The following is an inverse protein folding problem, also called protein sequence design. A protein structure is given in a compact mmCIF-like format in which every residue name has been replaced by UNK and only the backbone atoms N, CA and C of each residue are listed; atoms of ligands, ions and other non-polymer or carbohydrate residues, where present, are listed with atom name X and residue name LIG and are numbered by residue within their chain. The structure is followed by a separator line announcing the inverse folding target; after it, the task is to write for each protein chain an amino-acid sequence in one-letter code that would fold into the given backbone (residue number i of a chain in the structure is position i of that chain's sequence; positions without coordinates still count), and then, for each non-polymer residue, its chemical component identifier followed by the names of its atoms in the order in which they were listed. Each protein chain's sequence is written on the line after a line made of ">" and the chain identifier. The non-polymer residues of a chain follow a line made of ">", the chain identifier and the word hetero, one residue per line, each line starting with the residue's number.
data_IF_780183165342
#
_entry.id   IF_780183165342
#
_cell.length_a   1.000
_cell.length_b   1.000
_cell.length_c   1.000
_cell.angle_alpha   90.00
_cell.angle_beta   90.00
_cell.angle_gamma   90.00
#
_symmetry.space_group_name_H-M   'P 1'
#
loop_
_entity.id
_entity.type
_entity.pdbx_description
1 polymer ?
#
# COMPACT_ATOMS: atom_id res chain seq x y z
N UNK A 1 11.47 -41.10 -11.65
CA UNK A 1 12.34 -39.59 -11.86
C UNK A 1 13.29 -39.44 -12.15
N UNK A 2 13.60 -37.88 -13.29
CA UNK A 2 14.54 -38.13 -13.45
C UNK A 2 15.57 -36.80 -13.35
N UNK A 3 16.43 -37.06 -11.83
CA UNK A 3 16.71 -36.25 -11.20
C UNK A 3 18.14 -34.85 -12.23
N UNK A 4 18.06 -35.94 -13.29
CA UNK A 4 19.28 -34.66 -14.64
C UNK A 4 18.23 -33.49 -14.83
N UNK A 5 16.91 -33.76 -15.14
CA UNK A 5 15.97 -32.74 -15.24
C UNK A 5 15.53 -31.81 -14.24
N UNK A 6 15.83 -32.14 -13.27
CA UNK A 6 15.26 -30.99 -12.01
C UNK A 6 17.00 -30.41 -12.03
N UNK A 7 18.03 -31.25 -12.12
CA UNK A 7 19.33 -30.05 -12.20
C UNK A 7 19.68 -29.29 -13.05
N UNK A 8 18.88 -29.43 -14.80
CA UNK A 8 18.98 -28.66 -15.61
C UNK A 8 17.90 -27.30 -15.55
N UNK A 9 16.96 -27.68 -14.88
CA UNK A 9 16.09 -26.40 -14.41
C UNK A 9 16.49 -25.61 -13.61
N UNK A 10 16.99 -26.06 -12.51
CA UNK A 10 17.61 -25.51 -11.55
C UNK A 10 18.28 -23.33 -11.70
N UNK A 11 18.67 -23.53 -12.23
CA UNK A 11 19.09 -21.95 -12.72
C UNK A 11 18.02 -21.22 -13.08
N UNK A 12 16.92 -22.03 -13.60
CA UNK A 12 15.70 -21.05 -14.07
C UNK A 12 15.05 -20.95 -12.90
N UNK A 13 14.76 -22.07 -12.13
CA UNK A 13 14.00 -21.79 -10.48
C UNK A 13 14.82 -20.43 -9.70
N UNK A 14 15.94 -20.52 -9.75
CA UNK A 14 16.54 -19.22 -9.02
C UNK A 14 16.39 -18.03 -9.15
N UNK A 15 16.40 -18.03 -10.77
CA UNK A 15 16.01 -16.74 -11.26
C UNK A 15 14.85 -16.25 -11.51
N UNK A 16 13.73 -17.26 -11.10
CA UNK A 16 12.81 -17.15 -11.37
C UNK A 16 12.37 -16.25 -9.84
N UNK A 17 12.81 -17.10 -8.93
CA UNK A 17 12.88 -17.22 -7.40
C UNK A 17 13.25 -15.47 -6.83
N UNK A 18 14.36 -15.36 -8.06
CA UNK A 18 15.18 -13.61 -7.57
C UNK A 18 13.87 -12.83 -7.94
N UNK A 19 13.56 -13.12 -9.33
CA UNK A 19 12.71 -12.07 -9.87
C UNK A 19 11.36 -11.96 -8.99
N UNK A 20 10.65 -13.05 -8.54
CA UNK A 20 9.29 -12.91 -6.89
C UNK A 20 10.02 -12.26 -6.17
N UNK A 21 10.84 -12.60 -5.70
CA UNK A 21 11.36 -11.88 -4.58
C UNK A 21 11.93 -10.13 -4.79
N UNK A 22 12.47 -9.91 -5.78
CA UNK A 22 12.56 -8.25 -6.28
C UNK A 22 11.49 -7.63 -6.54
N UNK A 23 10.19 -8.51 -7.46
CA UNK A 23 9.31 -7.54 -7.79
C UNK A 23 8.23 -7.34 -6.55
N UNK A 24 8.04 -8.25 -5.54
CA UNK A 24 7.17 -8.50 -4.19
C UNK A 24 7.73 -7.55 -3.24
N UNK A 25 9.11 -7.76 -3.05
CA UNK A 25 9.66 -6.69 -2.18
C UNK A 25 10.17 -5.25 -2.79
N UNK A 26 9.87 -4.84 -3.92
CA UNK A 26 9.30 -3.16 -4.64
C UNK A 26 7.97 -3.03 -4.63
N UNK A 27 7.11 -3.96 -4.89
CA UNK A 27 5.94 -4.20 -4.85
C UNK A 27 5.15 -3.22 -3.48
N UNK A 28 5.74 -3.84 -2.46
CA UNK A 28 5.53 -3.84 -0.88
C UNK A 28 6.03 -2.41 -0.41
N UNK A 29 7.09 -2.43 -0.76
CA UNK A 29 7.88 -1.13 -0.78
C UNK A 29 7.22 0.47 -1.07
N UNK A 30 6.35 0.23 -2.49
CA UNK A 30 5.65 1.37 -3.03
C UNK A 30 4.53 1.44 -2.38
N UNK A 31 3.68 -0.05 -1.80
CA UNK A 31 2.39 0.03 -0.98
C UNK A 31 2.32 0.89 0.09
N UNK A 32 3.16 0.64 0.80
CA UNK A 32 3.69 1.55 2.29
C UNK A 32 3.81 2.90 1.85
N UNK A 33 4.90 3.50 0.70
CA UNK A 33 4.99 4.70 0.42
C UNK A 33 4.15 5.33 -0.05
N UNK A 34 2.91 4.68 -0.65
CA UNK A 34 1.81 5.23 -1.41
C UNK A 34 0.64 5.48 -0.02
N UNK A 35 0.63 4.14 0.90
CA UNK A 35 -0.31 4.05 1.91
C UNK A 35 -0.89 4.97 2.71
N UNK A 36 0.71 5.23 3.22
CA UNK A 36 1.25 6.95 4.45
C UNK A 36 0.74 7.42 3.77
N UNK A 37 1.37 8.27 2.45
CA UNK A 37 1.29 9.46 1.62
C UNK A 37 -0.35 9.50 1.19
N UNK A 38 -1.05 8.60 0.89
CA UNK A 38 -2.98 8.61 1.19
C UNK A 38 -3.29 8.74 2.56
N UNK A 39 -2.71 8.06 3.31
CA UNK A 39 -3.53 8.25 4.99
C UNK A 39 -3.08 9.90 4.91
N UNK A 40 -2.19 10.44 5.14
CA UNK A 40 -1.90 11.62 5.46
C UNK A 40 -2.61 12.65 4.48
N UNK A 41 -3.25 12.59 3.49
CA UNK A 41 -4.03 13.31 2.78
C UNK A 41 -5.20 13.01 3.14
N UNK A 42 -5.64 12.12 3.54
CA UNK A 42 -7.49 11.63 4.29
C UNK A 42 -7.01 12.58 5.33
N UNK A 43 -5.99 12.17 6.33
CA UNK A 43 -6.15 13.14 7.79
C UNK A 43 -5.89 14.52 7.66
N UNK A 44 -4.88 15.29 6.85
CA UNK A 44 -5.19 16.45 6.88
C UNK A 44 -6.30 17.06 6.05
N UNK A 45 -7.47 16.32 5.59
CA UNK A 45 -8.39 16.74 5.05
C UNK A 45 -8.78 17.96 3.65
N UNK A 46 -7.68 17.62 2.88
CA UNK A 46 -7.32 18.45 2.01
C UNK A 46 -8.72 18.60 0.93
N UNK A 47 -9.42 18.98 0.59
CA UNK A 47 -10.97 18.45 -0.14
C UNK A 47 -10.83 18.33 -1.38
N UNK A 48 -10.08 18.89 -2.03
CA UNK A 48 -9.61 18.32 -3.62
C UNK A 48 -8.95 17.02 -3.73
N UNK A 49 -7.78 16.69 -2.96
CA UNK A 49 -6.86 15.78 -2.75
C UNK A 49 -7.77 14.48 -2.16
N UNK A 50 -8.33 14.67 -0.84
CA UNK A 50 -9.28 14.22 -0.20
C UNK A 50 -9.94 12.82 -1.43
N UNK A 51 -10.78 14.00 -2.58
CA UNK A 51 -11.44 12.64 -3.05
C UNK A 51 -10.60 12.39 -4.31
N UNK A 52 -9.97 12.39 -4.89
CA UNK A 52 -8.77 11.98 -5.36
C UNK A 52 -8.39 10.41 -4.77
N UNK A 53 -7.89 10.97 -4.00
CA UNK A 53 -8.08 9.48 -2.93
C UNK A 53 -8.58 8.70 -2.36
N UNK A 54 -9.58 9.22 -2.33
CA UNK A 54 -11.04 8.52 -1.73
C UNK A 54 -11.39 7.69 -3.33
N UNK A 55 -11.62 8.24 -4.07
CA UNK A 55 -11.63 7.73 -5.88
C UNK A 55 -10.38 6.48 -6.17
N UNK A 56 -9.42 6.87 -6.04
CA UNK A 56 -8.03 5.60 -5.96
C UNK A 56 -8.59 4.80 -4.93
N UNK A 57 -8.55 4.83 -3.75
CA UNK A 57 -8.78 4.01 -2.84
C UNK A 57 -9.93 3.01 -3.40
N UNK A 58 -11.26 3.17 -3.83
CA UNK A 58 -12.00 2.96 -4.37
C UNK A 58 -12.20 1.86 -5.12
N UNK A 59 -11.74 2.76 -6.54
CA UNK A 59 -11.13 1.94 -7.56
C UNK A 59 -10.19 0.40 -7.79
N UNK A 60 -9.00 0.44 -6.43
CA UNK A 60 -8.15 -0.19 -7.13
C UNK A 60 -8.32 -1.50 -5.69
N UNK A 61 -9.17 -1.46 -4.99
CA UNK A 61 -9.79 -2.19 -3.54
C UNK A 61 -11.13 -2.82 -4.58
N UNK A 62 -11.63 -2.53 -4.86
CA UNK A 62 -12.50 -2.98 -6.05
C UNK A 62 -12.39 -3.50 -7.47
N UNK A 63 -11.24 -3.30 -7.61
CA UNK A 63 -11.14 -4.01 -8.90
C UNK A 63 -9.87 -5.12 -8.70
N UNK A 64 -10.46 -6.03 -9.68
CA UNK A 64 -9.21 -7.86 -8.92
C UNK A 64 -7.59 -7.29 -9.64
N UNK A 65 -6.89 -7.79 -9.02
CA UNK A 65 -5.37 -7.36 -9.19
C UNK A 65 -5.26 -8.42 -10.71
N UNK A 66 -5.79 -9.39 -11.19
CA UNK A 66 -5.73 -9.14 -12.59
C UNK A 66 -6.00 -8.76 -13.45
N UNK A 67 -7.34 -8.12 -13.51
CA UNK A 67 -7.84 -7.01 -14.03
C UNK A 67 -6.61 -6.15 -14.10
N UNK A 68 -6.53 -4.91 -13.01
CA UNK A 68 -5.64 -4.21 -13.22
C UNK A 68 -4.11 -4.70 -14.18
N UNK A 69 -3.72 -6.14 -13.68
CA UNK A 69 -2.28 -6.28 -14.98
C UNK A 69 -2.71 -6.26 -16.00
N UNK A 70 -3.81 -6.55 -16.85
CA UNK A 70 -4.39 -7.17 -17.63
C UNK A 70 -4.28 -5.56 -18.14
N UNK A 71 -4.60 -4.57 -17.86
CA UNK A 71 -5.03 -3.34 -18.15
C UNK A 71 -3.36 -2.69 -18.47
N UNK A 72 -2.84 -2.15 -17.08
CA UNK A 72 -1.35 -2.11 -17.22
C UNK A 72 -0.60 -2.86 -18.43
N UNK A 73 -0.59 -4.36 -18.93
CA UNK A 73 0.21 -5.47 -19.58
C UNK A 73 -0.09 -5.21 -21.23
N UNK A 74 -1.65 -5.19 -21.40
CA UNK A 74 -2.42 -5.38 -22.89
C UNK A 74 -3.27 -4.01 -23.18
N UNK A 75 -3.17 -3.56 -22.27
CA UNK A 75 -4.55 -2.08 -23.06
C UNK A 75 -3.29 -0.63 -22.62
N UNK A 76 -3.08 -0.81 -21.87
CA UNK A 76 -1.35 0.39 -21.90
C UNK A 76 -0.30 0.42 -23.62
N UNK A 77 0.05 -0.32 -24.13
CA UNK A 77 0.50 -0.88 -25.41
C UNK A 77 -0.11 -0.18 -26.41
N UNK A 78 -1.77 -0.07 -26.50
CA UNK A 78 -1.94 0.18 -27.31
C UNK A 78 -2.08 1.64 -27.74
N UNK A 79 -2.25 2.25 -26.35
CA UNK A 79 -1.98 3.66 -26.80
C UNK A 79 -0.52 4.41 -26.68
N UNK A 80 0.25 3.59 -27.12
CA UNK A 80 1.77 4.13 -26.92
C UNK A 80 2.80 3.42 -26.04
N UNK A 81 2.27 2.96 -24.77
CA UNK A 81 3.16 3.36 -23.35
C UNK A 81 2.80 1.86 -23.26
N UNK A 82 4.58 0.97 -23.42
CA UNK A 82 4.85 -0.17 -23.14
C UNK A 82 5.64 -0.32 -22.09
N UNK A 83 5.08 -1.11 -20.85
CA UNK A 83 5.68 -1.53 -19.71
C UNK A 83 6.29 -2.82 -19.70
N UNK A 84 7.40 -3.11 -18.95
CA UNK A 84 8.11 -3.99 -18.63
C UNK A 84 7.16 -5.04 -17.66
N UNK A 85 7.27 -6.71 -17.94
CA UNK A 85 6.10 -7.36 -17.26
C UNK A 85 6.29 -7.36 -15.61
N UNK A 86 7.63 -6.88 -15.05
CA UNK A 86 8.28 -7.10 -13.77
C UNK A 86 7.89 -5.90 -13.20
N UNK A 87 7.46 -4.59 -13.67
CA UNK A 87 6.96 -3.10 -13.58
C UNK A 87 5.75 -3.10 -13.64
N UNK A 88 4.96 -4.02 -14.49
CA UNK A 88 3.16 -4.28 -14.46
C UNK A 88 3.38 -4.83 -13.33
N UNK A 89 3.77 -6.40 -12.98
CA UNK A 89 3.48 -6.51 -11.69
C UNK A 89 4.16 -5.37 -10.40
N UNK A 90 5.06 -4.96 -10.12
CA UNK A 90 5.65 -3.97 -8.93
C UNK A 90 4.16 -2.87 -9.16
N UNK A 91 4.07 -2.26 -9.96
CA UNK A 91 2.98 -1.23 -10.13
C UNK A 91 1.71 -2.09 -9.63
N UNK A 92 0.90 -2.98 -10.46
CA UNK A 92 -0.46 -3.36 -9.45
C UNK A 92 -0.34 -3.86 -7.89
N UNK A 93 0.78 -4.59 -7.98
CA UNK A 93 0.90 -4.97 -6.63
C UNK A 93 0.85 -3.46 -5.62
N UNK A 94 2.22 -2.71 -5.80
CA UNK A 94 1.59 -1.34 -5.29
C UNK A 94 0.67 -0.64 -5.39
N UNK A 95 0.17 -0.33 -6.31
CA UNK A 95 -1.22 0.46 -6.50
C UNK A 95 -2.52 -0.14 -5.30
N UNK A 96 -2.75 -1.54 -5.74
CA UNK A 96 -4.04 -2.49 -4.91
C UNK A 96 -3.20 -2.09 -3.46
N UNK A 97 -1.96 -2.66 -3.62
CA UNK A 97 -1.56 -2.77 -1.68
C UNK A 97 -1.31 -1.50 -1.01
N UNK A 98 -1.24 -0.01 -1.43
CA UNK A 98 -1.02 0.72 -1.16
C UNK A 98 -2.40 1.42 -0.92
N UNK A 99 -3.47 1.19 -1.88
CA UNK A 99 -4.79 1.71 -1.37
C UNK A 99 -5.48 0.64 -0.31
N UNK A 100 -5.03 -0.69 -0.04
CA UNK A 100 -5.61 -1.30 1.70
C UNK A 100 -4.69 -0.95 2.33
N UNK A 101 -3.40 -0.13 2.55
CA UNK A 101 -2.42 0.26 3.34
C UNK A 101 -3.26 1.66 3.80
N UNK A 102 -3.75 2.72 2.77
CA UNK A 102 -3.90 3.72 2.84
C UNK A 102 -5.32 3.97 4.32
N UNK A 103 -5.97 2.59 3.91
CA UNK A 103 -7.32 2.53 4.39
C UNK A 103 -7.11 2.38 6.18
N UNK A 104 -6.19 1.23 6.15
CA UNK A 104 -5.93 0.64 7.47
C UNK A 104 -5.02 1.70 7.97
N UNK A 105 -4.17 2.54 7.81
CA UNK A 105 -3.73 3.74 8.35
C UNK A 105 -4.99 4.34 8.51
N UNK A 106 -5.40 4.57 7.91
CA UNK A 106 -6.82 5.62 8.02
C UNK A 106 -7.51 5.31 9.41
N UNK A 107 -8.20 3.64 8.92
CA UNK A 107 -8.93 3.46 10.07
C UNK A 107 -8.04 3.06 11.24
N UNK A 108 -6.66 3.00 11.51
CA UNK A 108 -5.66 3.15 12.74
C UNK A 108 -6.17 4.26 13.71
N UNK A 109 -6.01 5.60 12.68
CA UNK A 109 -6.23 6.62 13.07
C UNK A 109 -7.41 7.14 13.39
N UNK A 110 -8.40 6.59 13.06
CA UNK A 110 -10.12 7.18 13.34
C UNK A 110 -10.42 6.24 14.96
N UNK A 111 -9.67 5.60 14.92
CA UNK A 111 -9.72 4.23 16.03
C UNK A 111 -9.55 5.01 17.21
N UNK A 112 -8.16 5.94 17.42
CA UNK A 112 -8.26 6.78 18.76
C UNK A 112 -9.26 7.73 19.16
N UNK A 113 -9.77 7.27 20.48
CA UNK A 113 -10.95 8.12 20.87
C UNK A 113 -10.68 9.81 21.26
N UNK A 114 -11.81 10.62 20.99
CA UNK A 114 -11.92 11.64 20.70
C UNK A 114 -11.21 12.77 22.07
N UNK A 115 -11.97 11.89 23.64
CA UNK A 115 -11.10 12.11 24.46
C UNK A 115 -9.56 12.29 24.72
N UNK A 116 -9.24 11.60 23.93
CA UNK A 116 -7.01 11.60 23.94
C UNK A 116 -7.41 12.79 23.69
N UNK A 117 -7.53 13.38 22.49
CA UNK A 117 -7.30 14.84 21.80
C UNK A 117 -7.54 15.60 22.81
N UNK A 118 -8.82 15.74 23.16
CA UNK A 118 -9.13 16.72 24.06
C UNK A 118 -8.28 16.46 25.55
N UNK A 119 -8.35 15.54 26.08
CA UNK A 119 -7.21 15.85 27.13
C UNK A 119 -5.72 16.00 26.93
N UNK A 120 -5.83 15.90 26.14
CA UNK A 120 -4.35 16.43 25.64
C UNK A 120 -3.86 18.21 25.25
N UNK A 121 -4.80 18.68 24.72
CA UNK A 121 -4.89 19.79 24.59
C UNK A 121 -5.72 20.66 25.83
N UNK A 122 -5.92 19.80 26.37
CA UNK A 122 -6.59 20.08 28.10
C UNK A 122 -5.01 20.86 28.77
N UNK A 123 -4.35 19.75 28.61
CA UNK A 123 -2.55 19.96 28.75
C UNK A 123 -1.68 21.44 28.29
N UNK A 124 -2.44 22.02 27.37
CA UNK A 124 -1.33 22.64 26.82
C UNK A 124 -1.14 22.55 25.21
N UNK A 125 -1.38 21.57 25.05
CA UNK A 125 -0.65 20.80 23.60
C UNK A 125 -1.22 21.29 22.38
N UNK A 126 -0.33 21.84 21.50
CA UNK A 126 -0.86 22.50 20.41
C UNK A 126 -1.40 20.94 19.28
N UNK A 127 -2.16 21.27 18.11
CA UNK A 127 -2.47 20.40 17.63
C UNK A 127 -1.37 19.28 16.68
N UNK A 128 -0.17 20.13 16.35
CA UNK A 128 0.68 19.06 16.26
C UNK A 128 1.75 18.39 17.24
N UNK A 129 1.76 19.08 18.32
CA UNK A 129 2.23 17.97 19.59
C UNK A 129 1.05 16.97 19.70
N UNK A 130 -0.22 17.15 19.81
CA UNK A 130 -0.90 15.95 19.82
C UNK A 130 -1.17 15.16 19.00
N UNK A 131 -0.84 15.63 17.68
CA UNK A 131 -0.73 14.53 16.75
C UNK A 131 0.70 13.59 16.86
N UNK A 132 1.55 14.20 16.98
CA UNK A 132 3.04 13.71 17.53
C UNK A 132 3.33 12.68 18.69
N UNK A 133 2.80 13.66 19.78
CA UNK A 133 2.85 12.56 20.70
C UNK A 133 1.83 11.77 21.32
N UNK A 134 0.32 12.11 20.91
CA UNK A 134 -0.66 11.19 21.32
C UNK A 134 -1.09 10.40 20.57
N UNK A 135 -1.47 10.99 19.18
CA UNK A 135 -2.38 10.12 18.21
C UNK A 135 -1.28 9.59 17.21
N UNK A 136 -0.40 10.13 17.13
CA UNK A 136 0.77 9.03 15.91
C UNK A 136 1.22 7.97 16.81
N UNK A 137 1.38 7.48 17.49
CA UNK A 137 1.87 6.59 18.60
C UNK A 137 1.10 5.12 18.78
N UNK A 138 0.19 6.14 19.07
CA UNK A 138 -1.78 4.66 19.26
C UNK A 138 -2.06 4.69 18.11
N UNK A 139 -1.99 5.31 17.16
CA UNK A 139 -2.40 4.62 15.41
C UNK A 139 -1.27 3.88 15.07
N UNK A 140 -0.19 4.16 15.09
CA UNK A 140 0.53 3.16 14.26
C UNK A 140 0.36 1.49 15.52
N UNK A 141 0.26 1.79 16.48
CA UNK A 141 -0.13 0.33 17.60
C UNK A 141 -1.56 -0.32 17.13
N UNK A 142 -2.08 0.27 16.96
CA UNK A 142 -3.88 0.10 16.05
C UNK A 142 -3.56 -0.45 14.93
N UNK A 143 -2.63 0.24 14.22
CA UNK A 143 -2.81 -0.39 12.42
C UNK A 143 -1.71 -1.60 12.16
N UNK A 144 -0.81 -1.50 12.79
CA UNK A 144 -0.13 -2.54 13.00
C UNK A 144 -0.68 -4.02 12.58
N UNK A 145 -1.70 -4.80 13.48
CA UNK A 145 -2.40 -5.94 12.68
C UNK A 145 -3.22 -5.63 11.09
N UNK A 146 -3.70 -4.79 10.87
CA UNK A 146 -4.70 -4.72 9.80
C UNK A 146 -2.81 -4.36 8.76
N UNK A 147 -1.78 -3.80 8.66
CA UNK A 147 -0.87 -3.72 8.26
C UNK A 147 -0.48 -4.98 7.52
N UNK A 148 -0.06 -5.96 9.06
CA UNK A 148 0.62 -7.52 8.77
C UNK A 148 -0.33 -8.00 7.42
N UNK A 149 -1.79 -8.19 8.07
CA UNK A 149 -2.60 -8.54 7.39
C UNK A 149 -2.80 -8.37 5.75
N UNK A 150 -2.32 -7.16 5.68
CA UNK A 150 -1.79 -6.61 4.56
C UNK A 150 -0.81 -7.01 3.42
N UNK A 151 -0.04 -7.50 3.31
CA UNK A 151 1.45 -8.07 3.38
C UNK A 151 1.44 -9.53 3.33
N UNK A 152 0.48 -10.43 4.45
CA UNK A 152 0.49 -11.84 4.03
C UNK A 152 -0.45 -11.92 3.12
#
# INVERSE_FOLDING_TARGET
>A
MDWNVIYSYLPRYRDALLLTLRVGWQGVAFSILLGILCAVVLYLRVPVLQKIVCFYIVLFRNTPLLVQLFFLYFALPKIGISIAPAVCGTLGLGLLGGAYMAETVRSGLESIAPVQTESAESLGMNRPQVFFYVVLPQAVRSSVPGVVACLA
#
